data_IF_386685066240
#
_entry.id   IF_386685066240
#
_cell.length_a   1.000
_cell.length_b   1.000
_cell.length_c   1.000
_cell.angle_alpha   90.00
_cell.angle_beta   90.00
_cell.angle_gamma   90.00
#
_symmetry.space_group_name_H-M   'P 1'
#
loop_
_entity.id
_entity.type
_entity.pdbx_description
1 polymer ?
#
# COMPACT_ATOMS: atom_id res chain seq x y z
N UNK A 1 -18.47 -10.69 3.27
CA UNK A 1 -19.67 -9.46 2.01
C UNK A 1 -20.03 -9.01 3.11
N UNK A 2 -19.48 -7.10 2.99
CA UNK A 2 -19.59 -6.59 3.97
C UNK A 2 -20.87 -5.10 3.20
N UNK A 3 -21.72 -5.28 3.23
CA UNK A 3 -23.12 -4.79 3.11
C UNK A 3 -22.32 -3.08 3.48
N UNK A 4 -22.50 -2.27 2.94
CA UNK A 4 -22.43 -0.82 3.39
C UNK A 4 -23.53 0.05 2.54
N UNK A 5 -24.26 0.28 3.29
CA UNK A 5 -25.14 1.62 2.67
C UNK A 5 -24.56 2.75 1.78
N UNK A 6 -25.46 2.97 0.42
CA UNK A 6 -24.67 3.36 -0.73
C UNK A 6 -24.56 5.04 -1.01
N UNK A 7 -24.62 5.20 0.44
CA UNK A 7 -24.57 6.98 0.76
C UNK A 7 -24.07 7.48 1.01
N UNK A 8 -22.68 6.82 1.74
CA UNK A 8 -21.60 7.15 2.26
C UNK A 8 -20.73 7.79 1.18
N UNK A 9 -20.32 8.78 0.81
CA UNK A 9 -19.27 9.07 0.60
C UNK A 9 -17.94 9.55 1.49
N UNK A 10 -16.78 8.20 1.32
CA UNK A 10 -15.98 8.24 2.07
C UNK A 10 -14.83 8.78 1.55
N UNK A 11 -14.32 9.80 2.36
CA UNK A 11 -13.59 10.53 2.08
C UNK A 11 -12.04 9.71 2.26
N UNK A 12 -10.79 9.85 1.50
CA UNK A 12 -9.42 9.23 2.39
C UNK A 12 -8.31 10.42 1.81
N UNK A 13 -7.67 10.38 2.50
CA UNK A 13 -6.41 11.06 2.74
C UNK A 13 -5.28 10.14 2.02
N UNK A 14 -4.78 10.40 1.11
CA UNK A 14 -3.62 9.65 0.22
C UNK A 14 -2.56 10.85 -0.15
N UNK A 15 -1.31 10.62 -0.25
CA UNK A 15 -0.56 10.96 -0.94
C UNK A 15 -0.67 11.26 -2.65
N UNK A 16 -0.70 12.09 -3.22
CA UNK A 16 -0.39 12.56 -4.57
C UNK A 16 0.95 12.52 -5.10
N UNK A 17 1.39 10.70 -5.77
CA UNK A 17 2.66 10.79 -6.11
C UNK A 17 3.63 11.09 -7.25
N UNK A 18 2.24 10.47 -8.22
CA UNK A 18 2.73 11.37 -9.87
C UNK A 18 1.30 12.11 -10.44
N UNK A 19 1.97 13.07 -11.10
CA UNK A 19 0.99 14.01 -11.93
C UNK A 19 0.53 13.79 -13.16
N UNK A 20 -0.50 14.14 -13.89
CA UNK A 20 -0.76 13.74 -15.03
C UNK A 20 0.58 14.15 -16.07
N UNK A 21 0.48 13.07 -16.71
CA UNK A 21 1.29 12.97 -18.14
C UNK A 21 2.81 12.38 -17.45
N UNK A 22 3.09 12.24 -16.28
CA UNK A 22 4.28 11.37 -15.55
C UNK A 22 4.08 10.23 -15.66
N UNK A 23 5.43 9.56 -15.76
CA UNK A 23 5.05 7.92 -15.39
C UNK A 23 5.76 7.56 -14.01
N UNK A 24 4.63 7.00 -13.64
CA UNK A 24 5.05 6.13 -12.07
C UNK A 24 5.91 4.52 -12.21
N UNK A 25 6.80 4.75 -11.47
CA UNK A 25 7.27 3.48 -11.13
C UNK A 25 8.19 3.34 -9.77
N UNK A 26 7.92 2.22 -9.15
CA UNK A 26 7.93 1.24 -7.95
C UNK A 26 9.72 0.27 -8.48
N UNK A 27 10.66 0.50 -7.63
CA UNK A 27 11.87 -0.53 -7.98
C UNK A 27 12.43 -0.41 -6.13
N UNK A 28 12.03 -1.76 -5.78
CA UNK A 28 12.64 -1.85 -4.18
C UNK A 28 12.14 -1.06 -3.34
N UNK A 29 10.78 -0.66 -3.47
CA UNK A 29 9.61 0.16 -2.74
C UNK A 29 10.12 1.84 -2.88
N UNK A 30 11.55 1.98 -3.85
CA UNK A 30 11.33 3.20 -4.05
C UNK A 30 10.60 3.82 -5.20
N UNK A 31 9.74 4.93 -4.99
CA UNK A 31 9.11 5.62 -6.01
C UNK A 31 10.07 6.21 -6.76
N UNK A 32 9.89 6.13 -8.53
CA UNK A 32 10.59 6.81 -9.38
C UNK A 32 9.34 7.22 -10.33
N UNK A 33 9.53 8.60 -10.51
CA UNK A 33 8.79 9.38 -11.95
C UNK A 33 9.70 10.39 -13.22
N UNK A 34 9.44 9.52 -13.99
CA UNK A 34 9.71 9.84 -15.08
C UNK A 34 11.44 9.11 -14.93
N UNK A 35 11.74 8.58 -14.27
CA UNK A 35 12.98 7.40 -14.41
C UNK A 35 13.78 8.33 -12.76
N UNK A 36 13.50 9.82 -12.26
CA UNK A 36 14.18 10.37 -11.13
C UNK A 36 13.69 9.67 -9.83
N UNK A 37 14.30 9.23 -8.93
CA UNK A 37 13.95 8.68 -7.86
C UNK A 37 13.89 9.89 -7.28
N UNK A 38 12.18 9.41 -6.30
CA UNK A 38 11.44 10.54 -5.67
C UNK A 38 11.87 10.36 -4.13
N UNK A 39 12.25 10.65 -2.90
CA UNK A 39 12.42 10.79 -1.67
C UNK A 39 11.28 10.02 -0.81
N UNK A 40 11.83 9.09 -0.69
CA UNK A 40 10.45 8.48 0.35
C UNK A 40 9.98 8.94 1.82
N UNK A 41 9.09 9.32 1.88
CA UNK A 41 9.09 10.32 3.50
C UNK A 41 9.14 9.39 4.34
N UNK A 42 9.74 9.89 5.33
CA UNK A 42 10.43 9.63 6.69
C UNK A 42 9.31 8.40 7.41
N UNK A 43 7.76 8.85 7.48
CA UNK A 43 6.93 7.96 7.95
C UNK A 43 6.43 7.27 7.40
N UNK A 44 6.59 6.61 6.06
CA UNK A 44 6.74 5.28 5.54
C UNK A 44 6.53 4.34 6.35
N UNK A 45 5.29 3.66 6.18
CA UNK A 45 5.34 2.10 6.99
C UNK A 45 5.46 1.09 5.56
N UNK A 46 6.38 0.36 5.95
CA UNK A 46 6.08 -0.91 5.15
C UNK A 46 5.56 -1.96 6.38
N UNK A 47 5.42 -3.15 5.87
CA UNK A 47 5.36 -4.55 6.83
C UNK A 47 6.51 -5.60 6.85
N UNK A 48 6.59 -5.79 8.52
CA UNK A 48 8.07 -6.66 8.35
C UNK A 48 7.81 -7.22 9.60
N UNK A 49 7.89 -8.71 9.36
CA UNK A 49 8.52 -10.00 10.34
C UNK A 49 9.59 -9.75 11.68
N UNK A 50 9.20 -9.81 12.62
CA UNK A 50 10.07 -9.58 13.85
C UNK A 50 10.49 -11.00 14.73
N UNK A 51 11.68 -11.54 14.13
CA UNK A 51 11.59 -12.74 14.79
C UNK A 51 12.82 -12.64 16.15
N UNK A 52 11.77 -13.53 17.25
CA UNK A 52 12.81 -13.44 18.63
C UNK A 52 13.41 -14.83 19.04
N UNK A 53 14.12 -15.05 19.97
CA UNK A 53 14.70 -15.93 20.37
C UNK A 53 13.81 -16.53 21.59
N UNK A 54 12.45 -16.60 21.24
CA UNK A 54 10.84 -17.15 21.71
C UNK A 54 10.69 -15.87 23.28
N UNK A 55 11.24 -15.00 23.27
CA UNK A 55 10.98 -13.82 23.84
C UNK A 55 9.67 -13.58 23.48
N UNK A 56 8.40 -13.20 24.03
CA UNK A 56 7.17 -12.19 24.23
C UNK A 56 7.77 -10.76 24.38
N UNK A 57 7.38 -10.25 22.93
CA UNK A 57 7.50 -8.38 23.08
C UNK A 57 6.33 -8.18 23.94
N UNK A 58 6.81 -7.26 24.67
CA UNK A 58 5.92 -6.33 25.66
C UNK A 58 5.08 -5.49 25.16
N UNK A 59 3.94 -5.24 25.81
CA UNK A 59 3.32 -4.26 25.05
C UNK A 59 3.55 -2.85 25.20
N UNK A 60 4.51 -2.94 26.06
CA UNK A 60 4.93 -1.10 26.42
C UNK A 60 6.33 -0.99 24.84
N UNK A 61 6.99 -2.14 24.70
CA UNK A 61 8.13 -1.99 23.72
C UNK A 61 7.28 -1.15 22.16
N UNK A 62 6.17 -1.85 22.41
CA UNK A 62 4.98 -1.24 21.12
C UNK A 62 4.52 -0.07 21.14
N UNK A 63 4.04 0.67 22.73
CA UNK A 63 3.60 1.49 23.10
C UNK A 63 4.78 2.40 22.91
N UNK A 64 5.85 2.30 22.89
CA UNK A 64 7.51 3.23 22.76
C UNK A 64 7.39 3.63 21.69
N UNK A 65 7.06 2.81 20.95
CA UNK A 65 7.71 2.68 19.13
C UNK A 65 6.38 3.79 18.57
N UNK A 66 5.17 3.78 19.38
CA UNK A 66 4.38 4.03 18.59
C UNK A 66 3.19 3.55 17.85
N UNK A 67 3.36 1.95 17.88
CA UNK A 67 2.41 0.69 16.90
C UNK A 67 1.42 0.59 17.88
N UNK A 68 0.16 1.03 16.95
CA UNK A 68 -1.00 0.90 17.60
C UNK A 68 -1.43 -0.94 18.19
N UNK A 69 -1.81 -1.28 19.07
CA UNK A 69 -2.60 -2.67 19.02
C UNK A 69 -3.25 -3.25 18.36
N UNK A 70 -3.97 -2.63 17.18
CA UNK A 70 -4.62 -3.42 15.99
C UNK A 70 -3.88 -3.60 15.34
N UNK A 71 -1.93 -3.18 15.29
CA UNK A 71 -1.55 -3.64 14.53
C UNK A 71 -0.44 -4.78 14.79
N UNK A 72 -0.26 -5.43 15.86
CA UNK A 72 0.13 -6.35 16.43
C UNK A 72 -0.88 -7.26 16.99
N UNK A 73 -1.86 -6.84 17.02
CA UNK A 73 -3.02 -8.09 17.66
C UNK A 73 -3.87 -8.41 16.46
N UNK A 74 -4.66 -9.87 16.79
CA UNK A 74 -5.70 -10.34 15.89
C UNK A 74 -6.62 -10.86 16.47
N UNK A 75 -8.03 -11.06 15.95
CA UNK A 75 -9.11 -11.78 16.50
C UNK A 75 -8.89 -13.38 16.21
N UNK A 76 -9.04 -13.69 16.96
CA UNK A 76 -9.21 -15.72 16.66
C UNK A 76 -10.76 -15.95 15.72
N UNK A 77 -10.80 -17.21 15.58
CA UNK A 77 -11.65 -17.38 14.98
C UNK A 77 -13.18 -17.20 15.89
N UNK A 78 -12.81 -17.36 17.45
CA UNK A 78 -13.47 -17.16 18.06
C UNK A 78 -14.06 -15.41 18.62
N UNK A 79 -13.11 -14.59 18.43
CA UNK A 79 -13.19 -13.35 18.59
C UNK A 79 -12.65 -13.24 19.71
N UNK A 80 -12.02 -13.48 20.07
CA UNK A 80 -10.79 -13.34 21.55
C UNK A 80 -9.59 -12.64 20.58
N UNK A 81 -8.96 -11.72 21.00
CA UNK A 81 -8.14 -11.18 20.23
C UNK A 81 -6.30 -11.74 20.98
N UNK A 82 -5.85 -12.11 19.89
CA UNK A 82 -4.08 -12.91 20.26
C UNK A 82 -3.06 -11.99 19.20
N UNK A 83 -1.90 -12.38 19.73
CA UNK A 83 -0.70 -11.34 18.97
C UNK A 83 -0.79 -11.72 17.50
N UNK A 84 -0.50 -11.58 16.65
CA UNK A 84 -0.16 -11.80 15.53
C UNK A 84 1.42 -12.12 15.11
N UNK A 85 1.29 -13.41 16.72
CA UNK A 85 2.82 -14.24 16.47
C UNK A 85 2.68 -15.81 16.48
N UNK A 86 3.58 -16.49 16.11
CA UNK A 86 3.36 -17.99 16.11
C UNK A 86 4.75 -18.57 16.33
N UNK A 87 4.86 -19.03 17.06
CA UNK A 87 6.28 -20.48 17.87
C UNK A 87 6.48 -21.33 16.57
N UNK A 88 7.69 -20.99 16.30
CA UNK A 88 8.26 -21.33 15.30
C UNK A 88 9.05 -22.84 15.77
N UNK A 89 9.19 -23.51 16.76
CA UNK A 89 9.04 -24.94 17.15
C UNK A 89 8.98 -25.99 16.21
N UNK A 90 9.67 -26.86 15.69
CA UNK A 90 9.60 -28.03 15.20
C UNK A 90 9.60 -27.60 13.67
N UNK A 91 9.28 -26.58 13.15
CA UNK A 91 9.38 -26.16 12.12
C UNK A 91 10.92 -26.61 11.47
N UNK A 92 11.40 -26.77 10.14
CA UNK A 92 12.73 -27.25 9.74
C UNK A 92 13.42 -26.17 8.94
N UNK A 93 14.48 -26.47 9.38
CA UNK A 93 15.48 -25.44 8.69
C UNK A 93 14.95 -25.06 7.28
N UNK A 94 15.02 -25.36 6.49
CA UNK A 94 14.47 -25.14 4.74
C UNK A 94 13.49 -24.39 5.02
N UNK A 95 12.44 -24.56 5.81
CA UNK A 95 11.23 -23.62 5.41
C UNK A 95 11.46 -22.51 6.11
N UNK A 96 11.86 -22.23 7.58
CA UNK A 96 13.54 -21.12 8.00
C UNK A 96 13.74 -20.40 6.96
N UNK A 97 14.97 -20.64 6.29
CA UNK A 97 15.17 -20.36 5.73
C UNK A 97 15.26 -19.44 4.65
N UNK A 98 13.94 -20.61 3.61
CA UNK A 98 12.95 -19.69 2.65
C UNK A 98 12.46 -18.56 3.05
N UNK A 99 12.15 -18.40 4.33
CA UNK A 99 11.73 -17.28 5.22
C UNK A 99 12.41 -16.00 5.60
N UNK A 100 14.12 -16.12 5.30
CA UNK A 100 14.94 -15.45 5.63
C UNK A 100 15.15 -15.26 7.22
N UNK A 101 15.03 -16.28 7.81
CA UNK A 101 15.11 -17.22 9.10
C UNK A 101 16.26 -17.98 9.26
N UNK A 102 16.58 -17.81 10.43
CA UNK A 102 17.58 -18.33 10.72
C UNK A 102 17.72 -19.12 12.52
N UNK A 103 17.83 -20.90 12.49
CA UNK A 103 17.84 -21.21 13.94
C UNK A 103 19.03 -20.79 14.80
N UNK A 104 18.89 -20.27 15.82
CA UNK A 104 19.91 -20.63 16.62
C UNK A 104 20.24 -21.21 17.98
N UNK A 105 21.31 -21.98 18.21
CA UNK A 105 21.71 -23.24 19.43
C UNK A 105 20.58 -23.84 19.51
N UNK A 106 19.41 -24.41 18.17
CA UNK A 106 18.91 -25.70 18.27
C UNK A 106 17.37 -25.23 18.73
N UNK A 107 17.19 -23.58 18.90
CA UNK A 107 16.00 -23.11 19.12
C UNK A 107 15.50 -22.15 17.73
N UNK A 108 14.43 -22.40 17.89
CA UNK A 108 13.33 -21.85 16.17
C UNK A 108 12.97 -20.17 16.53
N UNK A 109 12.70 -20.20 18.00
CA UNK A 109 12.01 -18.78 18.68
C UNK A 109 10.74 -18.32 18.41
N UNK A 110 10.19 -17.36 17.77
CA UNK A 110 8.86 -16.97 18.26
C UNK A 110 9.15 -15.83 16.53
N UNK A 111 7.82 -15.72 15.86
CA UNK A 111 8.04 -14.78 14.85
C UNK A 111 6.48 -13.68 15.19
N UNK A 112 6.75 -12.65 14.62
CA UNK A 112 5.94 -11.89 14.12
C UNK A 112 5.83 -11.47 13.03
N UNK A 113 4.26 -11.21 12.48
CA UNK A 113 3.82 -10.83 11.28
C UNK A 113 2.92 -10.10 11.11
N UNK A 114 3.57 -9.58 9.73
CA UNK A 114 2.09 -8.15 9.48
C UNK A 114 2.44 -7.27 10.49
N UNK A 115 3.55 -6.78 10.54
CA UNK A 115 3.66 -5.73 11.37
C UNK A 115 4.08 -4.45 11.10
N UNK A 116 3.19 -3.27 10.81
CA UNK A 116 3.82 -2.31 10.21
C UNK A 116 4.76 -1.63 10.77
N UNK A 117 5.77 -0.99 10.18
CA UNK A 117 7.19 -0.31 10.73
C UNK A 117 7.50 0.64 9.46
N UNK A 118 7.97 1.71 10.39
CA UNK A 118 8.73 2.27 9.25
C UNK A 118 10.35 1.96 9.57
N UNK A 119 11.09 2.26 8.86
CA UNK A 119 12.66 1.98 8.66
C UNK A 119 13.61 2.29 9.82
N UNK A 120 13.06 3.87 10.50
CA UNK A 120 13.34 3.87 12.02
C UNK A 120 13.17 2.86 12.94
N UNK A 121 11.88 2.34 13.25
CA UNK A 121 11.10 1.58 14.20
C UNK A 121 11.56 0.44 14.04
N UNK A 122 11.99 -0.11 12.77
CA UNK A 122 12.49 -1.58 12.48
C UNK A 122 13.83 -2.01 13.13
N UNK A 123 14.74 -0.46 12.83
CA UNK A 123 15.81 -0.17 13.56
C UNK A 123 16.20 -0.58 15.08
N UNK A 124 15.20 -0.01 15.66
CA UNK A 124 15.19 -0.08 17.04
C UNK A 124 14.76 -1.06 17.62
N UNK A 125 14.14 -1.84 16.79
CA UNK A 125 13.71 -3.22 17.36
C UNK A 125 14.47 -4.41 17.58
N UNK A 126 15.62 -3.91 16.08
CA UNK A 126 16.86 -4.69 15.57
C UNK A 126 18.41 -5.25 16.85
N UNK A 127 17.96 -3.70 17.70
CA UNK A 127 18.76 -3.24 18.83
C UNK A 127 18.25 -3.74 19.91
N UNK A 128 17.03 -4.91 20.16
CA UNK A 128 16.41 -5.41 21.60
C UNK A 128 17.58 -6.85 21.50
N UNK A 129 18.03 -7.37 22.52
CA UNK A 129 18.61 -8.45 22.61
C UNK A 129 18.17 -9.86 22.39
N UNK A 130 17.08 -9.84 22.53
CA UNK A 130 16.14 -10.74 22.38
C UNK A 130 15.62 -11.22 21.04
N UNK A 131 15.45 -9.94 20.14
CA UNK A 131 15.33 -9.83 18.71
C UNK A 131 16.60 -9.89 17.69
N UNK A 132 16.42 -11.51 17.63
CA UNK A 132 17.32 -12.23 16.01
C UNK A 132 17.59 -11.25 14.77
N UNK A 133 16.41 -11.07 14.67
CA UNK A 133 15.78 -10.43 12.83
C UNK A 133 14.62 -9.99 12.61
N UNK A 134 14.59 -8.82 12.11
CA UNK A 134 13.43 -7.48 11.49
C UNK A 134 13.47 -8.09 10.15
N UNK A 135 12.94 -8.92 9.69
CA UNK A 135 12.64 -8.84 8.10
C UNK A 135 11.78 -8.79 7.31
N UNK A 136 11.98 -7.86 6.46
CA UNK A 136 11.06 -6.76 5.71
C UNK A 136 9.73 -8.01 4.54
N UNK A 137 8.57 -7.70 5.12
CA UNK A 137 7.87 -8.80 3.83
C UNK A 137 8.52 -8.46 2.71
N UNK A 138 8.46 -9.58 1.77
CA UNK A 138 8.85 -9.64 -0.10
C UNK A 138 7.63 -10.49 -0.09
N UNK A 139 6.69 -9.29 -0.72
CA UNK A 139 5.86 -10.13 -2.01
C UNK A 139 6.61 -10.70 -2.87
N UNK A 140 5.74 -11.96 -3.38
CA UNK A 140 6.07 -12.92 -5.04
C UNK A 140 5.18 -12.14 -5.97
N UNK A 141 6.36 -12.00 -7.20
CA UNK A 141 5.11 -11.45 -8.03
C UNK A 141 3.98 -12.38 -8.57
N UNK A 142 3.17 -11.71 -9.62
CA UNK A 142 1.87 -12.80 -10.02
C UNK A 142 0.69 -12.81 -9.57
N UNK A 143 1.00 -11.71 -8.65
CA UNK A 143 -0.67 -11.37 -7.97
C UNK A 143 -1.39 -10.63 -9.00
N UNK A 144 -2.67 -10.78 -9.12
CA UNK A 144 -3.65 -10.52 -10.27
C UNK A 144 -4.90 -9.23 -9.44
N UNK A 145 -4.18 -8.96 -7.79
CA UNK A 145 -4.78 -8.00 -7.00
C UNK A 145 -4.34 -6.67 -7.43
N UNK A 146 -2.87 -6.24 -8.10
CA UNK A 146 -2.15 -5.37 -8.65
C UNK A 146 -3.45 -4.73 -10.05
N UNK A 147 -3.68 -3.02 -10.24
CA UNK A 147 -3.98 -2.72 -10.96
C UNK A 147 -2.98 -3.00 -12.55
N UNK A 148 -3.38 -3.13 -13.66
CA UNK A 148 -5.19 -2.79 -14.34
C UNK A 148 -5.09 -4.23 -13.57
N UNK A 149 -7.10 -3.53 -13.54
CA UNK A 149 -7.76 -4.86 -13.29
C UNK A 149 -7.90 -6.06 -14.37
N UNK A 150 -8.20 -6.93 -13.95
CA UNK A 150 -8.51 -8.27 -15.27
C UNK A 150 -6.79 -8.13 -16.04
N UNK A 151 -6.07 -7.54 -15.84
CA UNK A 151 -4.73 -8.56 -16.28
C UNK A 151 -4.03 -8.54 -15.31
N UNK A 152 -3.04 -9.39 -15.45
CA UNK A 152 -2.32 -10.06 -14.84
C UNK A 152 -0.71 -9.64 -15.09
N UNK A 153 -0.01 -8.99 -14.10
CA UNK A 153 1.12 -8.42 -14.34
C UNK A 153 2.22 -9.00 -13.21
N UNK A 154 3.60 -8.84 -13.30
CA UNK A 154 4.63 -9.10 -12.23
C UNK A 154 4.79 -8.78 -10.95
N UNK A 155 3.76 -7.33 -11.28
CA UNK A 155 3.65 -6.21 -10.39
C UNK A 155 3.79 -6.46 -8.88
N UNK A 156 4.47 -6.44 -7.61
CA UNK A 156 3.69 -6.17 -6.54
C UNK A 156 4.07 -5.00 -5.82
N UNK A 157 3.79 -4.71 -3.94
CA UNK A 157 4.12 -4.16 -3.55
C UNK A 157 5.37 -3.43 -3.75
N UNK A 158 6.40 -3.41 -3.63
CA UNK A 158 7.78 -3.05 -3.82
C UNK A 158 8.23 -2.79 -5.47
N UNK A 159 7.76 -3.76 -6.46
CA UNK A 159 8.09 -3.45 -7.89
C UNK A 159 6.58 -3.05 -8.37
N UNK A 160 6.38 -2.17 -9.05
CA UNK A 160 5.28 -2.05 -10.06
C UNK A 160 5.85 -0.93 -11.11
N UNK A 161 5.27 -0.61 -11.82
CA UNK A 161 4.79 0.21 -13.36
C UNK A 161 6.06 -0.30 -14.05
N UNK A 162 7.07 0.73 -14.97
CA UNK A 162 6.29 1.34 -15.78
C UNK A 162 4.91 1.81 -15.65
N UNK A 163 4.39 2.74 -15.38
CA UNK A 163 2.74 3.46 -15.76
C UNK A 163 2.72 4.76 -16.00
N UNK A 164 2.57 5.25 -17.49
CA UNK A 164 2.48 6.33 -17.39
C UNK A 164 0.31 7.14 -17.08
N UNK A 165 0.25 7.78 -16.34
CA UNK A 165 -0.21 9.03 -15.79
C UNK A 165 -0.89 9.84 -16.81
N UNK A 166 -2.60 9.72 -17.53
CA UNK A 166 -2.82 10.48 -18.14
C UNK A 166 -3.00 11.46 -17.84
N UNK A 167 -2.53 12.65 -19.23
CA UNK A 167 -2.85 14.28 -19.03
C UNK A 167 -4.15 14.43 -19.98
N UNK A 168 -4.91 15.71 -19.37
CA UNK A 168 -6.13 16.48 -20.29
C UNK A 168 -5.45 16.62 -21.61
N UNK A 169 -5.80 16.39 -23.20
CA UNK A 169 -5.52 16.54 -24.44
C UNK A 169 -4.32 15.85 -24.50
N UNK A 170 -3.53 14.95 -23.91
CA UNK A 170 -2.99 13.90 -24.48
C UNK A 170 -3.82 12.77 -25.00
N UNK A 171 -2.73 12.02 -26.07
CA UNK A 171 -3.23 11.14 -27.25
C UNK A 171 -2.68 9.76 -26.63
N UNK A 172 -3.44 8.63 -26.45
CA UNK A 172 -2.74 6.96 -26.57
C UNK A 172 -2.91 6.39 -27.63
N UNK A 173 -1.78 5.67 -28.26
CA UNK A 173 -2.20 5.18 -29.35
C UNK A 173 -2.29 3.87 -29.01
N UNK A 174 -2.95 2.82 -29.23
CA UNK A 174 -2.96 1.42 -29.56
C UNK A 174 -2.47 0.72 -30.35
N UNK A 175 -0.92 0.67 -30.61
CA UNK A 175 -0.28 0.52 -31.85
C UNK A 175 0.64 -0.73 -30.98
N UNK A 176 1.14 -0.82 -29.90
CA UNK A 176 1.82 -1.89 -28.88
C UNK A 176 0.71 -2.24 -27.61
N UNK A 177 1.55 -2.91 -26.85
CA UNK A 177 0.95 -3.86 -25.55
C UNK A 177 -0.76 -3.49 -25.74
N UNK A 178 -0.93 -3.59 -26.68
CA UNK A 178 -2.55 -3.47 -26.96
C UNK A 178 -3.72 -3.36 -25.82
N UNK A 179 -3.46 -5.01 -25.66
CA UNK A 179 -4.02 -5.67 -24.52
C UNK A 179 -3.51 -5.11 -23.08
N UNK A 180 -2.39 -4.84 -22.60
CA UNK A 180 -2.13 -3.81 -21.57
C UNK A 180 -3.08 -2.50 -21.70
N UNK A 181 -2.33 -1.73 -22.73
CA UNK A 181 -3.11 -0.65 -22.65
C UNK A 181 -4.74 -0.40 -22.26
N UNK A 182 -5.31 -1.46 -23.37
CA UNK A 182 -6.64 -1.30 -22.85
C UNK A 182 -7.48 -1.65 -21.44
N UNK A 183 -6.04 -2.84 -20.74
CA UNK A 183 -6.54 -3.15 -19.62
C UNK A 183 -6.48 -1.61 -18.67
N UNK A 184 -5.14 -1.16 -18.70
CA UNK A 184 -4.90 -0.35 -18.03
C UNK A 184 -5.47 1.14 -18.81
N UNK A 185 -6.08 1.66 -19.02
CA UNK A 185 -6.89 2.62 -19.29
C UNK A 185 -8.46 2.81 -20.04
N UNK A 186 -9.23 1.17 -19.78
CA UNK A 186 -10.34 1.18 -19.77
C UNK A 186 -11.14 1.90 -18.92
N UNK A 187 -10.85 1.69 -17.47
CA UNK A 187 -11.28 2.64 -16.82
C UNK A 187 -11.39 4.19 -16.87
N UNK A 188 -10.13 5.03 -17.38
CA UNK A 188 -9.89 6.35 -17.49
C UNK A 188 -11.44 6.56 -18.55
N UNK A 189 -11.60 5.60 -20.23
CA UNK A 189 -12.10 6.33 -21.24
C UNK A 189 -13.30 5.47 -20.71
N UNK A 190 -14.00 4.47 -20.15
CA UNK A 190 -15.30 4.41 -19.79
C UNK A 190 -15.88 4.85 -18.61
N UNK A 191 -15.63 4.27 -17.39
CA UNK A 191 -15.89 4.89 -15.76
C UNK A 191 -15.82 6.62 -15.83
N UNK A 192 -14.15 6.95 -15.96
CA UNK A 192 -14.44 8.56 -16.00
C UNK A 192 -15.23 9.68 -16.72
N UNK A 193 -14.56 8.95 -18.27
CA UNK A 193 -14.82 10.34 -19.02
C UNK A 193 -16.28 9.27 -19.98
N UNK A 194 -17.15 8.52 -19.83
CA UNK A 194 -18.49 7.83 -20.02
C UNK A 194 -18.74 8.05 -21.33
N UNK A 195 -17.48 6.71 -21.98
CA UNK A 195 -17.21 6.45 -23.16
C UNK A 195 -17.62 4.84 -23.28
N UNK A 196 -17.95 4.06 -24.17
CA UNK A 196 -18.49 2.86 -24.40
C UNK A 196 -17.30 1.92 -24.66
N UNK A 197 -16.31 0.74 -24.11
CA UNK A 197 -15.36 0.76 -24.61
C UNK A 197 -15.73 -1.09 -24.03
N UNK A 198 -14.70 -1.36 -25.54
CA UNK A 198 -14.48 -2.78 -25.67
C UNK A 198 -13.26 -3.00 -26.02
N UNK A 199 -12.53 -4.24 -25.42
CA UNK A 199 -11.21 -5.07 -25.94
C UNK A 199 -11.64 -6.31 -26.09
N UNK A 200 -11.79 -6.85 -28.02
CA UNK A 200 -11.72 -7.73 -28.68
C UNK A 200 -11.15 -8.05 -29.65
N UNK A 201 -10.61 -9.49 -29.77
CA UNK A 201 -9.63 -9.85 -30.99
C UNK A 201 -8.44 -8.61 -30.82
N UNK A 202 -7.95 -8.63 -30.08
CA UNK A 202 -6.76 -7.70 -30.60
C UNK A 202 -6.87 -6.34 -30.36
N UNK A 203 -8.27 -5.90 -30.45
CA UNK A 203 -8.85 -4.85 -31.30
C UNK A 203 -9.71 -3.77 -30.22
N UNK A 204 -9.35 -2.38 -30.06
CA UNK A 204 -10.00 -1.73 -28.72
C UNK A 204 -11.04 -0.93 -30.01
N UNK A 205 -12.39 -1.01 -29.11
CA UNK A 205 -12.92 0.09 -29.43
C UNK A 205 -13.71 1.10 -28.73
N UNK A 206 -14.25 2.09 -29.26
CA UNK A 206 -14.56 3.07 -28.25
C UNK A 206 -15.94 3.87 -28.92
N UNK A 207 -17.51 3.72 -28.19
CA UNK A 207 -18.47 4.05 -28.75
C UNK A 207 -19.01 3.39 -30.06
N UNK A 208 -18.76 2.02 -30.07
CA UNK A 208 -19.13 0.92 -31.13
C UNK A 208 -18.15 0.85 -32.84
N UNK A 209 -16.84 1.85 -32.55
CA UNK A 209 -16.22 1.85 -33.59
C UNK A 209 -14.56 1.62 -33.22
N UNK A 210 -14.45 0.81 -34.45
CA UNK A 210 -13.05 0.89 -33.87
C UNK A 210 -12.03 1.79 -33.63
N UNK A 211 -10.89 1.46 -32.41
CA UNK A 211 -10.24 2.51 -32.54
C UNK A 211 -8.67 2.69 -32.21
N UNK A 212 -8.30 3.00 -32.69
CA UNK A 212 -6.51 3.16 -32.83
C UNK A 212 -6.05 4.28 -31.85
N UNK A 213 -6.35 4.92 -31.39
CA UNK A 213 -5.99 5.83 -30.13
C UNK A 213 -7.18 6.28 -29.59
N UNK A 214 -7.09 7.28 -28.13
CA UNK A 214 -7.94 7.70 -27.50
C UNK A 214 -7.61 9.15 -26.93
N UNK A 215 -8.04 10.42 -27.04
CA UNK A 215 -7.71 11.32 -26.10
C UNK A 215 -8.10 11.54 -24.93
N UNK A 216 -6.92 11.62 -23.84
CA UNK A 216 -7.88 11.66 -22.68
C UNK A 216 -9.02 13.16 -22.23
N UNK A 217 -9.98 13.75 -21.63
CA UNK A 217 -10.71 14.73 -21.22
C UNK A 217 -10.57 14.85 -20.32
N UNK A 218 -9.38 14.16 -18.82
CA UNK A 218 -9.45 14.52 -17.81
C UNK A 218 -7.75 14.60 -17.81
N UNK A 219 -7.75 14.92 -16.73
CA UNK A 219 -6.35 14.66 -15.72
C UNK A 219 -6.53 13.98 -14.98
N UNK A 220 -5.41 12.87 -14.73
CA UNK A 220 -5.50 11.67 -14.04
C UNK A 220 -4.54 11.75 -12.83
N UNK A 221 -3.83 10.81 -11.60
CA UNK A 221 -3.33 11.03 -10.58
C UNK A 221 -2.99 9.98 -10.11
N UNK A 222 -1.52 9.41 -9.47
CA UNK A 222 -1.27 8.59 -8.68
C UNK A 222 -1.34 8.43 -7.54
N UNK A 223 -1.88 8.09 -6.82
CA UNK A 223 -2.59 8.28 -5.45
C UNK A 223 -1.64 7.16 -4.60
N UNK A 224 -0.98 7.40 -3.38
CA UNK A 224 -0.77 6.25 -2.65
C UNK A 224 -0.65 6.45 -1.11
N UNK A 225 -0.73 4.99 -0.06
CA UNK A 225 -0.72 5.69 1.10
C UNK A 225 0.17 5.84 1.70
N UNK A 226 0.64 6.70 2.98
CA UNK A 226 1.84 6.47 3.48
C UNK A 226 2.00 4.95 4.55
N UNK A 227 0.93 4.21 4.94
CA UNK A 227 1.12 3.13 5.22
C UNK A 227 0.99 1.81 3.76
N UNK A 228 1.94 2.11 3.29
CA UNK A 228 2.42 1.42 1.71
C UNK A 228 1.64 0.14 1.35
N UNK A 229 2.41 -0.75 2.93
CA UNK A 229 2.01 -2.43 2.81
C UNK A 229 0.41 -2.34 3.16
N UNK A 230 0.22 -2.11 3.56
CA UNK A 230 -1.42 -2.11 4.36
C UNK A 230 -2.52 -0.77 3.82
N UNK A 231 -2.41 0.00 2.44
CA UNK A 231 -2.95 1.20 1.86
C UNK A 231 -3.37 0.30 0.73
N UNK A 232 -4.66 0.47 0.73
CA UNK A 232 -5.81 0.47 -0.78
C UNK A 232 -5.51 1.67 -1.66
N UNK A 233 -4.89 1.60 -2.89
CA UNK A 233 -4.57 2.58 -3.27
C UNK A 233 -4.13 2.60 -4.49
N UNK A 234 -3.51 3.52 -5.25
CA UNK A 234 -3.55 3.60 -7.01
C UNK A 234 -2.80 2.27 -7.95
N UNK A 235 -1.75 1.76 -6.83
CA UNK A 235 -1.84 0.18 -7.20
C UNK A 235 -2.37 -1.12 -7.82
N UNK A 236 -3.78 -0.69 -6.82
CA UNK A 236 -4.70 -2.01 -7.01
C UNK A 236 -5.99 -1.14 -6.97
N UNK A 237 -6.38 -0.10 -7.33
CA UNK A 237 -7.45 0.93 -7.73
C UNK A 237 -7.66 1.64 -9.18
N UNK A 238 -5.93 1.79 -9.44
CA UNK A 238 -5.44 2.60 -10.61
C UNK A 238 -6.03 3.81 -10.15
N UNK A 239 -5.80 4.91 -11.59
CA UNK A 239 -5.41 6.47 -11.43
C UNK A 239 -6.78 6.99 -11.07
N UNK A 240 -6.81 8.36 -10.52
CA UNK A 240 -8.07 8.64 -9.91
C UNK A 240 -7.74 10.45 -10.58
N UNK A 241 -8.97 10.84 -11.28
CA UNK A 241 -9.24 11.92 -12.41
C UNK A 241 -9.43 12.84 -11.57
N UNK A 242 -9.37 14.13 -11.58
CA UNK A 242 -9.30 15.53 -11.34
C UNK A 242 -10.48 15.71 -10.75
N UNK A 243 -11.75 15.41 -10.84
CA UNK A 243 -13.04 15.61 -10.35
C UNK A 243 -13.06 14.92 -8.91
N UNK A 244 -12.75 13.83 -8.90
CA UNK A 244 -12.32 13.14 -7.59
C UNK A 244 -11.91 13.35 -6.19
N UNK A 245 -10.78 14.87 -6.67
CA UNK A 245 -10.02 15.49 -6.03
C UNK A 245 -10.93 16.83 -5.26
N UNK A 246 -11.46 16.09 -3.74
CA UNK A 246 -11.87 17.05 -3.31
C UNK A 246 -11.15 18.35 -2.66
N UNK A 247 -10.15 17.95 -2.49
CA UNK A 247 -8.98 19.01 -1.93
C UNK A 247 -7.72 18.54 -0.87
N UNK A 248 -6.94 19.95 -0.55
CA UNK A 248 -5.60 19.75 0.04
C UNK A 248 -5.89 19.78 1.83
N UNK A 249 -5.96 18.70 2.86
CA UNK A 249 -5.81 18.86 3.83
C UNK A 249 -4.94 20.01 4.04
N UNK A 250 -5.06 21.34 5.12
CA UNK A 250 -4.77 22.53 5.89
C UNK A 250 -4.26 22.12 6.89
N UNK A 251 -5.01 21.62 7.94
CA UNK A 251 -5.04 21.77 9.78
C UNK A 251 -5.06 20.10 10.21
N UNK A 252 -4.57 19.62 11.19
CA UNK A 252 -4.76 18.74 11.84
C UNK A 252 -5.86 19.40 13.40
N UNK A 253 -6.98 19.41 13.03
CA UNK A 253 -8.32 20.09 13.77
C UNK A 253 -8.13 19.04 14.92
N UNK A 254 -8.26 17.59 15.24
CA UNK A 254 -8.40 16.88 16.40
C UNK A 254 -7.47 15.26 16.12
N UNK A 255 -6.51 15.01 16.89
CA UNK A 255 -5.95 13.87 16.65
C UNK A 255 -5.87 13.17 17.83
N UNK A 256 -6.76 11.63 18.09
CA UNK A 256 -6.45 11.08 19.01
C UNK A 256 -6.07 9.72 18.87
N UNK A 257 -5.08 9.43 20.16
CA UNK A 257 -4.53 8.25 20.73
C UNK A 257 -5.89 7.28 21.02
N UNK A 258 -5.89 5.93 20.06
CA UNK A 258 -6.92 4.85 20.18
C UNK A 258 -6.93 4.33 21.39
N UNK A 259 -5.58 3.89 21.75
CA UNK A 259 -5.02 2.85 22.80
C UNK A 259 -5.33 3.25 24.15
N UNK A 260 -5.40 4.97 24.53
CA UNK A 260 -5.90 5.47 25.91
C UNK A 260 -7.07 5.48 25.59
N UNK A 261 -7.05 5.91 26.57
CA UNK A 261 -8.47 6.22 27.53
C UNK A 261 -8.77 8.13 27.46
N UNK A 262 -9.56 8.47 27.80
CA UNK A 262 -10.16 9.89 28.14
C UNK A 262 -9.05 10.65 28.98
N UNK A 263 -9.10 9.56 29.96
CA UNK A 263 -8.01 10.44 31.21
C UNK A 263 -6.99 10.47 31.08
N UNK A 264 -6.48 9.53 30.34
CA UNK A 264 -4.77 9.07 29.91
C UNK A 264 -4.34 9.04 28.72
N UNK A 265 -4.80 9.98 28.66
CA UNK A 265 -4.06 10.54 27.05
C UNK A 265 -4.64 10.22 25.77
N UNK A 266 -5.58 10.37 25.64
CA UNK A 266 -6.33 10.27 24.51
C UNK A 266 -6.35 11.42 22.83
N UNK A 267 -5.90 12.31 23.83
CA UNK A 267 -6.09 13.60 22.64
C UNK A 267 -4.38 13.91 22.63
N UNK A 268 -3.99 13.85 21.58
CA UNK A 268 -2.57 14.24 21.07
C UNK A 268 -2.39 15.45 20.67
N UNK A 269 -1.98 16.52 21.52
CA UNK A 269 -1.99 17.96 22.27
C UNK A 269 -0.76 18.42 21.11
N UNK A 270 0.15 17.31 21.05
CA UNK A 270 1.57 18.26 19.85
C UNK A 270 1.06 18.33 18.48
N UNK A 271 0.10 17.09 18.32
CA UNK A 271 -0.77 17.15 17.06
C UNK A 271 -1.52 18.05 16.60
N UNK A 272 -2.40 18.80 17.30
CA UNK A 272 -3.68 19.87 17.24
C UNK A 272 -2.95 20.99 16.66
N UNK A 273 -3.86 21.26 15.78
CA UNK A 273 -3.74 22.65 15.15
C UNK A 273 -2.51 22.69 14.17
N UNK A 274 -1.46 21.36 13.87
CA UNK A 274 -0.29 21.56 13.05
C UNK A 274 -0.85 21.56 11.84
N UNK A 275 -0.14 22.40 11.29
CA UNK A 275 0.29 22.03 9.25
C UNK A 275 -0.13 20.57 9.15
N UNK A 276 -0.91 20.12 8.24
CA UNK A 276 -0.98 19.16 7.60
C UNK A 276 -0.01 19.10 6.24
N UNK A 277 0.29 19.99 6.08
CA UNK A 277 1.73 20.38 4.48
C UNK A 277 2.66 20.23 5.66
N UNK A 278 3.21 18.74 4.61
CA UNK A 278 5.00 18.46 5.43
C UNK A 278 5.19 17.81 4.16
#
# INVERSE_FOLDING_TARGET
>A
MVFRPVDRRENYVKRCIGLPGETIELRDDSVYIDGELIPSPKLTHLTYMIHTDGTVISEQIFQELGINKDDYMMPNSYGQVSLKMQDLTGIDSLTMAHSGLKQQNGNNGKIYYNIPLTGAMAAKLKEKPFVWEVVKDVEQPGSSYYYPLGYTTNWTRADFGPLWIPEKGATLTFDTDVAFKAAAYERCIKNYEGNDFAFRDGKVYINGEPADSYTFKMDYYFMMGDNRHNSADSRVWGFVPEDHIVGQPMLIWLSLEKDNGWLNGKIRWNRLFRSAKK
#
